data_IF_483730889218
#
_entry.id   IF_483730889218
#
_cell.length_a   1.000
_cell.length_b   1.000
_cell.length_c   1.000
_cell.angle_alpha   90.00
_cell.angle_beta   90.00
_cell.angle_gamma   90.00
#
_symmetry.space_group_name_H-M   'P 1'
#
loop_
_entity.id
_entity.type
_entity.pdbx_description
1 polymer ?
#
# COMPACT_ATOMS: atom_id res chain seq x y z
N UNK A 1 -3.19 -13.68 -5.18
CA UNK A 1 -4.15 -12.70 -3.77
C UNK A 1 -4.16 -10.92 -3.93
N UNK A 2 -5.19 -9.97 -3.44
CA UNK A 2 -5.76 -9.11 -3.75
C UNK A 2 -5.44 -8.41 -2.46
N UNK A 3 -4.06 -7.54 -2.20
CA UNK A 3 -3.81 -6.87 -0.64
C UNK A 3 -4.90 -5.56 -0.71
N UNK A 4 -5.31 -5.21 0.19
CA UNK A 4 -5.31 -3.54 0.73
C UNK A 4 -4.54 -3.12 1.99
N UNK A 5 -3.71 -2.17 1.62
CA UNK A 5 -2.66 -1.51 2.45
C UNK A 5 -3.11 -0.18 2.92
N UNK A 6 -3.41 -0.05 4.24
CA UNK A 6 -3.84 1.17 4.94
C UNK A 6 -2.98 2.16 4.83
N UNK A 7 -2.07 3.37 4.63
CA UNK A 7 -1.50 4.43 4.73
C UNK A 7 -2.13 5.41 5.88
N UNK A 8 -1.46 6.20 6.95
CA UNK A 8 -1.96 7.26 7.64
C UNK A 8 -1.43 8.34 6.68
N UNK A 9 -2.46 9.31 6.57
CA UNK A 9 -1.86 10.68 5.92
C UNK A 9 -2.06 10.46 4.78
N UNK A 10 -1.66 11.72 3.51
CA UNK A 10 -2.02 11.43 2.20
C UNK A 10 -0.96 11.63 1.32
N UNK A 11 -0.79 10.33 0.74
CA UNK A 11 0.47 9.97 -0.59
C UNK A 11 0.13 11.54 -1.40
N UNK A 12 1.19 11.73 -1.54
CA UNK A 12 1.23 12.34 -2.91
C UNK A 12 1.53 11.49 -4.32
N UNK A 13 0.93 12.24 -5.23
CA UNK A 13 1.14 11.80 -6.49
C UNK A 13 2.72 10.95 -7.05
N UNK A 14 3.80 11.80 -6.44
CA UNK A 14 4.56 11.12 -6.65
C UNK A 14 5.25 10.20 -5.83
N UNK A 15 5.00 9.84 -4.65
CA UNK A 15 5.42 8.61 -3.57
C UNK A 15 4.30 7.72 -4.41
N UNK A 16 3.15 7.77 -4.48
CA UNK A 16 2.08 6.80 -5.50
C UNK A 16 3.20 6.30 -6.39
N UNK A 17 3.66 6.87 -7.54
CA UNK A 17 4.42 6.26 -8.68
C UNK A 17 5.38 5.49 -8.13
N UNK A 18 5.62 5.33 -6.98
CA UNK A 18 6.62 4.27 -6.44
C UNK A 18 6.51 2.75 -6.31
N UNK A 19 5.04 2.74 -6.20
CA UNK A 19 4.28 1.72 -6.40
C UNK A 19 3.34 1.63 -7.51
N UNK A 20 4.01 1.34 -8.71
CA UNK A 20 3.40 1.26 -10.09
C UNK A 20 2.65 -0.64 -10.21
N UNK A 21 2.74 -1.10 -9.03
CA UNK A 21 2.34 -2.60 -9.17
C UNK A 21 0.86 -2.36 -7.70
N UNK A 22 0.90 -0.82 -7.77
CA UNK A 22 -0.47 -1.10 -6.62
C UNK A 22 -1.36 0.24 -7.04
N UNK A 23 -2.40 0.04 -7.19
CA UNK A 23 -3.81 1.03 -7.57
C UNK A 23 -3.62 2.04 -6.20
N UNK A 24 -3.98 3.28 -6.16
CA UNK A 24 -4.67 3.93 -4.93
C UNK A 24 -5.92 4.88 -5.03
N UNK A 25 -6.31 5.16 -3.65
CA UNK A 25 -7.55 6.28 -3.23
C UNK A 25 -7.19 6.17 -2.10
N UNK A 26 -7.68 8.23 -1.87
CA UNK A 26 -7.65 8.63 -0.66
C UNK A 26 -8.96 8.48 -0.50
N UNK A 27 -8.92 8.22 1.11
CA UNK A 27 -10.23 8.14 2.01
C UNK A 27 -10.19 8.75 3.48
N UNK A 28 -10.96 9.18 3.56
CA UNK A 28 -11.34 9.99 4.95
C UNK A 28 -9.92 10.51 5.42
N UNK A 29 -8.93 11.05 4.92
CA UNK A 29 -7.31 11.50 5.11
C UNK A 29 -6.48 10.52 5.58
N UNK A 30 -6.76 9.21 5.21
CA UNK A 30 -5.77 8.46 4.64
C UNK A 30 -5.31 7.65 3.24
N UNK A 31 -4.47 6.82 2.64
CA UNK A 31 -3.90 6.83 1.68
C UNK A 31 -4.17 4.90 1.62
N UNK A 32 -5.33 4.56 0.46
CA UNK A 32 -5.76 3.37 0.02
C UNK A 32 -4.61 2.56 -0.50
N UNK A 33 -3.49 1.74 -0.48
CA UNK A 33 -3.23 1.19 -1.35
C UNK A 33 -3.87 0.03 -1.83
N UNK A 34 -3.83 -0.69 -3.23
CA UNK A 34 -4.69 -1.93 -3.81
C UNK A 34 -4.15 -2.80 -4.49
N UNK A 35 -4.07 -3.86 -4.53
CA UNK A 35 -3.23 -4.63 -5.98
C UNK A 35 -3.46 -5.91 -5.42
N UNK A 36 -2.42 -6.77 -6.78
CA UNK A 36 -1.96 -7.75 -6.84
C UNK A 36 -0.83 -8.30 -5.66
N UNK A 37 -0.78 -9.40 -4.87
CA UNK A 37 0.76 -9.56 -4.30
C UNK A 37 0.87 -11.48 -4.96
N UNK A 38 1.89 -11.53 -4.85
CA UNK A 38 2.64 -12.36 -5.86
C UNK A 38 2.75 -13.48 -4.43
N UNK A 39 3.02 -13.48 -3.64
CA UNK A 39 3.83 -14.32 -2.58
C UNK A 39 4.40 -13.32 -1.20
N UNK A 40 4.31 -14.05 -0.16
CA UNK A 40 4.99 -13.72 0.73
C UNK A 40 6.18 -11.97 0.85
N UNK A 41 6.96 -13.11 0.08
CA UNK A 41 8.45 -12.16 -0.03
C UNK A 41 7.53 -10.74 -0.93
N UNK A 42 7.15 -10.77 -2.31
CA UNK A 42 6.55 -9.33 -2.36
C UNK A 42 6.02 -8.65 -1.40
N UNK A 43 5.27 -8.91 -0.79
CA UNK A 43 4.29 -8.19 0.76
C UNK A 43 5.17 -7.74 1.40
N UNK A 44 6.49 -8.49 2.01
CA UNK A 44 7.03 -8.27 3.10
C UNK A 44 8.49 -6.54 2.24
N UNK A 45 8.40 -7.07 0.74
CA UNK A 45 9.11 -5.92 0.25
C UNK A 45 8.00 -4.78 0.24
N UNK A 46 7.06 -4.66 -0.27
CA UNK A 46 6.01 -3.47 -0.64
C UNK A 46 6.06 -3.36 1.36
N UNK A 47 5.82 -3.63 2.57
CA UNK A 47 6.07 -3.44 4.01
C UNK A 47 7.56 -2.67 4.09
N UNK A 48 8.66 -3.00 3.19
CA UNK A 48 9.97 -2.54 3.39
C UNK A 48 9.96 -0.94 2.93
N UNK A 49 9.41 -0.92 1.86
CA UNK A 49 9.37 0.08 1.13
C UNK A 49 8.21 0.94 1.46
N UNK A 50 7.49 0.75 1.98
CA UNK A 50 6.33 1.60 3.01
C UNK A 50 7.42 2.57 4.81
N UNK A 51 7.72 1.56 4.91
CA UNK A 51 8.83 1.93 6.57
C UNK A 51 10.11 3.22 5.88
N UNK A 52 10.52 2.68 4.54
CA UNK A 52 11.81 3.34 4.47
C UNK A 52 11.50 4.73 3.97
N UNK A 53 10.11 5.00 3.18
CA UNK A 53 9.53 5.93 2.48
C UNK A 53 8.97 6.81 4.08
N UNK A 54 8.88 6.60 5.23
CA UNK A 54 8.45 6.96 6.34
C UNK A 54 6.88 6.95 6.38
N UNK A 55 6.22 6.42 5.86
CA UNK A 55 4.82 5.83 5.18
C UNK A 55 4.41 4.72 6.86
N UNK A 56 3.90 5.61 7.81
CA UNK A 56 2.99 4.45 8.35
C UNK A 56 2.00 3.64 7.84
N UNK A 57 2.03 2.05 7.84
CA UNK A 57 0.77 1.05 7.97
C UNK A 57 -0.06 1.00 8.46
N UNK A 58 -1.30 1.13 9.35
CA UNK A 58 -2.06 1.44 9.83
C UNK A 58 -2.73 -0.07 9.72
N UNK A 59 -3.38 -0.34 8.19
CA UNK A 59 -4.38 -1.69 8.26
C UNK A 59 -3.72 -2.27 7.12
N UNK A 60 -3.77 -3.69 7.13
CA UNK A 60 -3.36 -4.43 6.18
C UNK A 60 -4.60 -5.56 6.10
N UNK A 61 -4.89 -6.03 4.65
CA UNK A 61 -5.79 -6.95 4.72
C UNK A 61 -5.93 -7.83 3.19
N UNK A 62 -6.17 -9.06 3.07
CA UNK A 62 -6.47 -9.89 2.34
C UNK A 62 -7.87 -9.61 2.15
N UNK A 63 -7.99 -9.22 0.52
CA UNK A 63 -9.12 -9.38 -0.50
C UNK A 63 -9.61 -10.70 -0.56
N UNK A 64 -10.58 -11.01 -0.35
CA UNK A 64 -11.34 -12.24 -0.88
C UNK A 64 -10.93 -12.08 -2.51
N UNK A 65 -11.14 -13.07 -3.34
CA UNK A 65 -11.32 -12.68 -4.90
C UNK A 65 -12.36 -12.62 -5.62
#
# INVERSE_FOLDING_TARGET
MRYEIRVDGHMSETLAKVFPELEHVLMSGQTVLYGPVVDEAHLYGLLTRFQALGLRVVEMRQLPE
#
